data_IF_427600761893
#
_entry.id   IF_427600761893
#
_cell.length_a   1.000
_cell.length_b   1.000
_cell.length_c   1.000
_cell.angle_alpha   90.00
_cell.angle_beta   90.00
_cell.angle_gamma   90.00
#
_symmetry.space_group_name_H-M   'P 1'
#
loop_
_entity.id
_entity.type
_entity.pdbx_description
1 polymer ?
#
# COMPACT_ATOMS: atom_id res chain seq x y z
N UNK A 1 24.56 32.61 -9.78
CA UNK A 1 23.66 31.69 -8.84
C UNK A 1 23.35 30.30 -9.52
N UNK A 2 23.22 30.07 -10.72
CA UNK A 2 22.35 29.07 -11.40
C UNK A 2 22.77 27.94 -10.67
N UNK A 3 24.61 27.73 -10.31
CA UNK A 3 25.26 26.22 -9.86
C UNK A 3 24.94 26.16 -8.20
N UNK A 4 24.11 26.89 -7.68
CA UNK A 4 23.82 26.80 -6.00
C UNK A 4 22.59 25.71 -6.23
N UNK A 5 21.43 26.73 -7.39
CA UNK A 5 20.30 25.62 -7.27
C UNK A 5 20.11 23.98 -7.30
N UNK A 6 21.02 23.97 -8.26
CA UNK A 6 21.56 22.53 -8.51
C UNK A 6 22.11 21.74 -7.56
N UNK A 7 22.68 21.73 -6.77
CA UNK A 7 23.08 21.39 -5.62
C UNK A 7 22.22 21.29 -4.34
N UNK A 8 21.27 22.08 -4.17
CA UNK A 8 20.24 21.93 -3.02
C UNK A 8 18.91 20.52 -3.75
N UNK A 9 18.44 20.26 -5.03
CA UNK A 9 18.27 19.68 -5.20
C UNK A 9 18.69 18.26 -4.83
N UNK A 10 19.47 17.83 -5.26
CA UNK A 10 20.48 16.87 -5.05
C UNK A 10 20.59 16.63 -3.58
N UNK A 11 20.77 17.04 -2.65
CA UNK A 11 20.79 16.92 -1.17
C UNK A 11 19.61 16.68 -0.38
N UNK A 12 18.01 16.85 -1.17
CA UNK A 12 17.01 16.77 -0.25
C UNK A 12 16.13 15.35 -0.81
N UNK A 13 16.97 14.57 -1.72
CA UNK A 13 16.97 13.24 -2.30
C UNK A 13 17.87 12.54 -1.30
N UNK A 14 18.55 13.17 -0.36
CA UNK A 14 19.49 12.04 -0.01
C UNK A 14 19.21 11.57 1.96
N UNK A 15 18.34 12.83 2.00
CA UNK A 15 17.78 12.61 3.66
C UNK A 15 16.44 11.57 3.45
N UNK A 16 15.92 11.17 2.28
CA UNK A 16 14.37 9.77 2.31
C UNK A 16 15.16 8.69 1.99
N UNK A 17 16.58 8.98 1.86
CA UNK A 17 17.37 7.30 2.08
C UNK A 17 17.62 6.75 3.79
N UNK A 18 16.76 7.47 5.26
CA UNK A 18 17.82 6.87 6.43
C UNK A 18 16.27 6.81 7.09
N UNK A 19 14.91 6.68 6.51
CA UNK A 19 13.60 5.99 7.29
C UNK A 19 13.78 4.64 7.01
N UNK A 20 13.83 3.79 8.67
CA UNK A 20 13.75 2.46 8.76
C UNK A 20 12.79 1.88 7.60
N UNK A 21 13.08 1.26 7.25
CA UNK A 21 11.51 0.02 6.32
C UNK A 21 10.46 0.66 6.68
N UNK A 22 9.69 1.19 5.28
CA UNK A 22 8.84 1.79 5.64
C UNK A 22 7.93 0.04 4.45
N UNK A 23 7.96 -0.92 5.11
CA UNK A 23 7.14 -2.04 4.78
C UNK A 23 6.04 -1.63 4.43
N UNK A 24 5.48 -1.41 3.43
CA UNK A 24 4.48 -1.36 2.47
C UNK A 24 3.39 -2.48 3.31
N UNK A 25 1.71 -1.96 3.31
CA UNK A 25 1.14 -3.24 3.14
C UNK A 25 0.91 -4.01 2.54
N UNK A 26 -0.47 -5.09 2.47
CA UNK A 26 -1.03 -5.54 1.00
C UNK A 26 -1.28 -4.30 -0.10
N UNK A 27 -0.88 -4.80 -1.43
CA UNK A 27 -1.13 -3.51 -1.84
C UNK A 27 -2.60 -3.16 -2.35
N UNK A 28 -2.89 -1.81 -3.12
CA UNK A 28 -4.44 -1.55 -3.15
C UNK A 28 -5.30 -2.40 -3.17
N UNK A 29 -5.55 -3.01 -4.26
CA UNK A 29 -6.40 -4.13 -4.61
C UNK A 29 -6.65 -5.07 -3.38
N UNK A 30 -6.23 -6.11 -2.71
CA UNK A 30 -5.82 -6.36 -2.10
C UNK A 30 -6.57 -5.86 -0.85
N UNK A 31 -6.63 -4.47 -0.44
CA UNK A 31 -7.43 -3.81 0.18
C UNK A 31 -8.66 -3.65 -0.15
N UNK A 32 -8.56 -3.21 -1.41
CA UNK A 32 -10.32 -3.32 -2.00
C UNK A 32 -11.05 -4.81 -1.15
N UNK A 33 -10.24 -5.53 -2.03
CA UNK A 33 -10.75 -7.20 -1.56
C UNK A 33 -11.52 -7.38 0.22
N UNK A 34 -10.59 -7.08 0.91
CA UNK A 34 -10.41 -7.13 1.85
C UNK A 34 -11.75 -6.45 2.33
N UNK A 35 -11.59 -5.03 2.40
CA UNK A 35 -12.67 -3.85 2.67
C UNK A 35 -14.51 -4.77 2.04
N UNK A 36 -14.55 -5.41 0.88
CA UNK A 36 -15.80 -5.61 0.09
C UNK A 36 -16.20 -7.05 1.43
N UNK A 37 -15.19 -7.69 1.57
CA UNK A 37 -15.71 -9.10 2.42
C UNK A 37 -15.56 -8.62 3.69
N UNK A 38 -15.34 -7.93 4.20
CA UNK A 38 -15.60 -7.31 5.78
C UNK A 38 -16.82 -6.62 5.97
N UNK A 39 -17.46 -5.43 5.08
CA UNK A 39 -18.04 -4.70 4.70
C UNK A 39 -18.97 -4.73 3.63
N UNK A 40 -19.56 -6.00 3.28
CA UNK A 40 -20.67 -6.44 2.26
C UNK A 40 -21.78 -5.53 2.09
N UNK A 41 -22.26 -5.33 3.36
CA UNK A 41 -23.55 -4.04 2.90
C UNK A 41 -23.04 -2.86 2.35
N UNK A 42 -22.11 -2.21 2.18
CA UNK A 42 -21.61 -1.33 1.47
C UNK A 42 -21.64 -1.56 -0.25
N UNK A 43 -21.65 -2.70 -0.35
CA UNK A 43 -21.71 -3.38 -2.15
C UNK A 43 -20.63 -2.49 -2.45
N UNK A 44 -20.92 -2.09 -4.15
CA UNK A 44 -20.25 -1.04 -4.98
C UNK A 44 -19.88 0.17 -4.36
N UNK A 45 -18.76 0.60 -3.98
CA UNK A 45 -18.69 1.51 -2.85
C UNK A 45 -17.11 2.15 -3.35
N UNK A 46 -17.03 2.87 -3.86
CA UNK A 46 -15.77 4.10 -3.86
C UNK A 46 -14.75 4.79 -3.18
N UNK A 47 -15.70 5.59 -1.65
CA UNK A 47 -15.35 5.71 -0.47
C UNK A 47 -14.66 4.82 0.54
N UNK A 48 -15.01 3.71 0.67
CA UNK A 48 -14.67 2.22 1.31
C UNK A 48 -13.84 1.72 0.26
N UNK A 49 -13.33 1.46 -0.88
CA UNK A 49 -12.18 1.47 -1.94
C UNK A 49 -11.12 2.01 -1.45
N UNK A 50 -11.12 3.22 -1.47
CA UNK A 50 -10.31 4.61 -1.25
C UNK A 50 -9.45 4.59 0.13
N UNK A 51 -11.24 4.57 1.05
CA UNK A 51 -10.58 4.33 2.44
C UNK A 51 -9.50 2.89 2.73
N UNK A 52 -9.64 2.06 1.94
CA UNK A 52 -8.83 0.58 2.70
C UNK A 52 -7.36 0.78 1.82
N UNK A 53 -7.00 1.88 0.84
CA UNK A 53 -5.67 1.80 0.85
C UNK A 53 -5.14 3.07 1.08
N UNK A 54 -6.02 4.65 1.89
CA UNK A 54 -5.40 5.54 2.07
C UNK A 54 -4.36 5.79 3.23
N UNK A 55 -4.50 5.02 4.14
CA UNK A 55 -3.65 4.90 5.14
C UNK A 55 -2.06 5.53 4.80
N UNK A 56 -1.64 4.44 3.54
CA UNK A 56 -0.36 4.60 2.78
C UNK A 56 -0.26 6.44 2.33
N UNK A 57 -1.33 7.12 2.44
CA UNK A 57 -0.51 8.50 1.75
C UNK A 57 0.71 9.01 2.80
N UNK A 58 0.54 8.85 4.31
CA UNK A 58 1.67 8.96 5.35
C UNK A 58 3.17 8.87 4.68
N UNK A 59 3.32 7.86 3.32
CA UNK A 59 4.25 7.34 2.67
C UNK A 59 4.79 8.01 1.92
N UNK A 60 4.33 9.10 1.46
CA UNK A 60 4.16 10.38 -0.07
C UNK A 60 4.05 11.70 0.62
N UNK A 61 4.84 11.76 1.79
CA UNK A 61 5.39 12.70 2.41
C UNK A 61 6.15 13.36 1.86
N UNK A 62 6.23 14.59 1.20
CA UNK A 62 7.93 15.31 0.39
C UNK A 62 8.83 15.60 1.42
N UNK A 63 8.24 16.00 2.90
CA UNK A 63 8.77 16.65 3.82
C UNK A 63 8.46 16.35 4.90
N UNK A 64 9.11 14.84 5.06
CA UNK A 64 8.91 14.06 6.58
C UNK A 64 8.37 14.66 8.13
N UNK A 65 9.81 15.77 7.64
CA UNK A 65 9.72 16.35 8.97
C UNK A 65 7.98 17.21 9.38
N UNK A 66 7.08 17.56 7.97
CA UNK A 66 6.01 18.02 8.23
C UNK A 66 5.09 17.33 8.86
N UNK A 67 5.32 15.92 8.44
CA UNK A 67 4.17 15.09 9.51
C UNK A 67 5.17 13.82 10.07
N UNK A 68 6.05 13.66 10.94
CA UNK A 68 6.76 12.84 11.29
C UNK A 68 6.69 11.87 12.02
N UNK A 69 5.34 11.88 12.41
CA UNK A 69 4.46 10.68 12.77
C UNK A 69 3.17 10.07 11.85
N UNK A 70 4.16 10.32 10.33
CA UNK A 70 2.60 10.11 9.71
C UNK A 70 2.44 8.25 9.39
N UNK A 71 3.50 7.59 9.60
CA UNK A 71 3.21 6.05 9.60
C UNK A 71 2.70 5.75 10.77
N UNK A 72 3.08 5.96 11.89
CA UNK A 72 2.50 6.11 13.06
C UNK A 72 1.30 6.49 13.36
N UNK A 73 0.69 7.76 12.44
CA UNK A 73 -0.42 8.10 12.86
C UNK A 73 -1.57 7.11 11.88
N UNK A 74 -1.05 6.49 10.81
CA UNK A 74 -2.04 5.83 9.96
C UNK A 74 -2.13 4.76 10.28
N UNK A 75 -0.96 3.92 10.63
CA UNK A 75 -0.62 2.51 11.13
C UNK A 75 -0.67 1.68 11.94
N UNK A 76 0.23 2.30 12.76
CA UNK A 76 0.77 1.67 14.36
C UNK A 76 -0.40 2.10 15.44
N UNK A 77 -0.19 3.85 15.66
CA UNK A 77 -1.29 4.36 16.55
C UNK A 77 -2.39 4.52 15.95
N UNK A 78 -2.75 4.39 14.59
CA UNK A 78 -4.11 4.12 13.77
C UNK A 78 -5.25 5.20 14.56
N UNK A 79 -4.83 6.47 13.72
CA UNK A 79 -5.96 7.62 14.40
C UNK A 79 -7.26 6.91 13.62
N UNK A 80 -8.08 7.00 14.25
CA UNK A 80 -9.59 6.25 14.35
C UNK A 80 -10.27 7.62 13.82
N UNK A 81 -10.87 7.59 12.21
CA UNK A 81 -11.51 8.75 11.96
C UNK A 81 -13.17 9.25 12.51
N UNK A 82 -13.43 9.90 13.76
CA UNK A 82 -14.53 9.60 14.79
C UNK A 82 -15.32 11.17 15.07
N UNK A 83 -15.71 11.77 13.74
CA UNK A 83 -15.84 13.19 14.10
C UNK A 83 -17.49 12.70 14.18
N UNK A 84 -18.33 13.77 14.93
CA UNK A 84 -19.66 13.50 15.52
C UNK A 84 -20.75 13.60 14.59
N UNK A 85 -20.20 13.14 13.10
CA UNK A 85 -21.79 13.40 12.09
C UNK A 85 -20.55 13.15 10.80
N UNK A 86 -21.10 12.27 10.38
CA UNK A 86 -20.27 11.79 8.78
C UNK A 86 -21.55 11.63 8.14
N UNK A 87 -21.24 11.77 6.79
CA UNK A 87 -22.59 11.83 5.90
C UNK A 87 -22.01 9.92 5.22
N UNK A 88 -23.03 9.94 4.13
CA UNK A 88 -23.09 8.29 4.02
C UNK A 88 -21.34 7.72 3.08
N UNK A 89 -21.17 8.57 2.57
CA UNK A 89 -19.30 8.65 1.86
C UNK A 89 -18.33 8.99 2.69
N UNK A 90 -18.38 9.40 4.25
CA UNK A 90 -17.45 9.70 4.88
C UNK A 90 -17.75 8.10 5.98
N UNK A 91 -18.61 7.51 5.74
CA UNK A 91 -19.05 6.73 6.77
C UNK A 91 -18.29 5.02 6.02
N UNK A 92 -18.25 4.93 4.98
CA UNK A 92 -17.98 3.86 3.82
C UNK A 92 -16.29 4.43 4.29
N UNK A 93 -15.44 5.36 3.76
CA UNK A 93 -14.48 6.07 4.00
C UNK A 93 -13.33 5.42 4.88
N UNK A 94 -14.03 5.54 6.10
CA UNK A 94 -13.73 5.59 7.55
C UNK A 94 -13.76 4.07 7.94
N UNK A 95 -14.79 3.14 7.37
CA UNK A 95 -14.85 1.92 7.09
C UNK A 95 -13.71 1.02 6.52
N UNK A 96 -13.78 1.86 5.68
CA UNK A 96 -12.32 1.44 4.35
C UNK A 96 -11.02 1.49 5.56
N UNK A 97 -11.06 2.54 5.87
CA UNK A 97 -9.52 3.17 6.74
C UNK A 97 -9.29 2.55 7.88
N UNK A 98 -10.32 2.02 8.61
CA UNK A 98 -10.05 0.94 9.54
C UNK A 98 -9.21 -0.31 9.72
N UNK A 99 -9.87 -0.92 8.65
CA UNK A 99 -9.22 -1.80 7.97
C UNK A 99 -7.72 -2.25 7.77
N UNK A 100 -7.16 -1.18 7.27
CA UNK A 100 -5.96 -0.96 6.89
C UNK A 100 -4.73 -1.38 7.82
N UNK A 101 -4.61 -1.36 9.06
CA UNK A 101 -3.72 -0.82 10.54
C UNK A 101 -2.87 -2.16 10.36
N UNK A 102 -1.68 -1.69 11.03
CA UNK A 102 -0.72 -2.68 11.52
C UNK A 102 -1.42 -3.19 13.08
N UNK A 103 -1.91 -2.87 13.56
CA UNK A 103 -2.66 -4.09 14.92
C UNK A 103 -2.95 -4.74 14.89
N UNK A 104 -4.19 -4.88 13.99
CA UNK A 104 -5.64 -6.12 14.10
C UNK A 104 -6.14 -5.50 12.74
N UNK A 105 -5.54 -4.91 12.04
CA UNK A 105 -5.93 -4.67 10.29
C UNK A 105 -5.16 -5.90 9.29
N UNK A 106 -5.05 -5.46 7.80
CA UNK A 106 -4.90 -6.15 6.39
C UNK A 106 -3.42 -6.04 6.99
N UNK A 107 -2.58 -5.26 7.40
CA UNK A 107 -1.34 -5.07 7.52
C UNK A 107 -0.88 -5.83 8.32
N UNK A 108 -1.34 -5.79 9.64
CA UNK A 108 -1.17 -6.85 10.40
C UNK A 108 -0.88 -8.41 10.04
N UNK A 109 -1.79 -8.96 9.60
CA UNK A 109 -1.64 -10.33 9.05
C UNK A 109 -0.68 -10.17 7.74
N UNK A 110 -0.25 -9.46 6.97
CA UNK A 110 0.49 -9.36 5.78
C UNK A 110 2.02 -9.32 6.93
N UNK A 111 2.31 -8.66 7.78
CA UNK A 111 3.29 -8.57 8.15
C UNK A 111 3.73 -8.93 9.52
N UNK A 112 2.74 -9.31 10.56
CA UNK A 112 2.64 -9.59 11.86
C UNK A 112 2.72 -10.74 11.70
N UNK A 113 2.35 -11.28 12.98
CA UNK A 113 2.04 -12.87 13.69
C UNK A 113 0.99 -13.75 12.43
N UNK A 114 1.18 -14.39 11.41
CA UNK A 114 0.46 -15.17 10.95
C UNK A 114 1.05 -16.85 11.49
N UNK A 115 -0.48 -17.80 11.61
CA UNK A 115 -0.01 -19.09 12.46
C UNK A 115 1.31 -20.05 12.20
N UNK A 116 1.36 -19.86 10.73
CA UNK A 116 2.68 -20.77 10.02
C UNK A 116 3.96 -19.73 10.20
N UNK A 117 3.92 -17.99 10.41
CA UNK A 117 4.62 -17.47 9.99
C UNK A 117 5.24 -16.16 11.62
N UNK A 118 6.41 -16.66 12.08
CA UNK A 118 6.85 -15.60 13.26
C UNK A 118 7.05 -13.99 12.75
N UNK A 119 7.41 -14.39 11.47
CA UNK A 119 7.44 -12.95 10.74
C UNK A 119 7.08 -11.98 9.92
N UNK A 120 5.52 -12.79 9.80
CA UNK A 120 4.44 -12.47 8.70
C UNK A 120 4.59 -13.53 7.22
N UNK A 121 3.43 -13.20 6.33
CA UNK A 121 3.05 -13.96 5.61
C UNK A 121 4.45 -13.37 4.29
N UNK A 122 3.64 -11.93 3.72
CA UNK A 122 4.69 -11.29 3.06
C UNK A 122 6.39 -10.99 3.39
N UNK A 123 6.87 -11.14 4.89
CA UNK A 123 8.10 -10.93 4.81
C UNK A 123 8.65 -12.27 4.67
N UNK A 124 7.87 -13.86 4.85
CA UNK A 124 8.86 -15.24 4.73
C UNK A 124 8.73 -14.98 3.04
N UNK A 125 7.36 -14.45 2.24
CA UNK A 125 7.65 -14.78 0.89
C UNK A 125 8.57 -13.96 0.00
N UNK A 126 8.72 -12.55 0.49
CA UNK A 126 10.16 -11.88 0.03
C UNK A 126 11.44 -12.65 0.29
N UNK A 127 11.36 -12.91 1.86
CA UNK A 127 12.69 -13.76 2.02
C UNK A 127 12.92 -14.94 0.95
N UNK A 128 12.37 -15.62 1.02
CA UNK A 128 12.54 -17.25 0.23
C UNK A 128 12.54 -17.05 -1.24
N UNK A 129 11.84 -15.27 -1.63
CA UNK A 129 11.99 -14.37 -3.18
C UNK A 129 13.55 -14.56 -3.69
N UNK A 130 14.19 -13.96 -2.54
CA UNK A 130 15.28 -13.47 -2.23
C UNK A 130 16.46 -14.73 -2.65
N UNK A 131 16.28 -15.26 -1.58
CA UNK A 131 17.00 -16.69 -1.80
C UNK A 131 16.84 -17.78 -2.69
N UNK A 132 15.76 -17.14 -3.76
CA UNK A 132 15.98 -18.38 -4.94
C UNK A 132 16.13 -17.20 -5.84
N UNK A 133 15.90 -16.38 -6.18
CA UNK A 133 16.44 -15.02 -6.83
C UNK A 133 18.31 -14.46 -6.79
N UNK A 134 18.25 -14.82 -5.65
CA UNK A 134 19.69 -14.05 -5.14
C UNK A 134 19.45 -12.18 -4.51
N UNK A 135 20.32 -12.00 -3.80
CA UNK A 135 20.61 -10.32 -4.28
C UNK A 135 20.26 -9.44 -5.37
N UNK A 136 19.52 -8.39 -5.58
CA UNK A 136 18.96 -7.51 -6.61
C UNK A 136 20.23 -6.11 -7.10
N UNK A 137 20.36 -5.41 -5.76
CA UNK A 137 20.88 -4.16 -5.83
C UNK A 137 22.70 -4.69 -4.91
N UNK A 138 22.83 -5.54 -3.98
CA UNK A 138 23.69 -5.83 -2.86
C UNK A 138 23.30 -5.15 -1.33
N UNK A 139 22.47 -4.38 -1.48
CA UNK A 139 21.89 -3.58 -0.30
C UNK A 139 20.72 -4.71 0.08
N UNK A 140 20.97 -5.62 0.82
CA UNK A 140 20.07 -6.15 1.86
C UNK A 140 18.58 -5.76 2.04
N UNK A 141 18.64 -4.20 2.61
CA UNK A 141 17.94 -3.50 3.13
C UNK A 141 16.51 -2.84 1.73
N UNK A 142 17.33 -3.20 0.62
CA UNK A 142 16.79 -1.66 -0.10
C UNK A 142 15.95 -3.26 -1.01
N UNK A 143 16.77 -4.07 -1.13
CA UNK A 143 16.23 -5.97 -2.03
C UNK A 143 15.33 -6.37 -1.45
N UNK A 144 15.47 -6.34 0.25
CA UNK A 144 13.63 -6.84 1.19
C UNK A 144 12.81 -6.09 0.47
N UNK A 145 12.72 -4.38 1.01
CA UNK A 145 11.75 -3.87 0.32
C UNK A 145 10.93 -3.70 -0.74
N UNK A 146 11.96 -3.91 -1.73
CA UNK A 146 11.53 -4.24 -2.97
C UNK A 146 10.98 -5.80 -3.28
N UNK A 147 11.16 -6.83 -2.96
CA UNK A 147 11.04 -7.67 -2.49
C UNK A 147 9.50 -8.02 -2.05
N UNK A 148 8.96 -7.50 -0.79
CA UNK A 148 7.76 -7.22 -0.73
C UNK A 148 7.23 -6.58 -1.55
N UNK A 149 7.33 -5.28 -2.11
CA UNK A 149 6.27 -5.05 -3.34
C UNK A 149 6.13 -6.13 -3.96
N UNK A 150 7.03 -6.70 -4.82
CA UNK A 150 7.17 -7.92 -5.45
C UNK A 150 5.77 -8.96 -5.20
N UNK A 151 5.89 -9.44 -4.05
CA UNK A 151 4.79 -10.01 -3.62
C UNK A 151 3.95 -9.77 -3.42
N UNK A 152 3.52 -8.48 -2.96
CA UNK A 152 1.92 -8.02 -2.95
C UNK A 152 1.62 -7.42 -4.33
N UNK A 153 2.23 -7.17 -5.39
CA UNK A 153 1.82 -7.76 -6.33
C UNK A 153 1.21 -8.50 -6.95
N UNK A 154 2.21 -9.76 -6.70
CA UNK A 154 1.96 -11.12 -6.97
C UNK A 154 0.28 -11.42 -6.60
N UNK A 155 0.61 -11.13 -5.17
CA UNK A 155 -1.06 -11.51 -4.27
C UNK A 155 -2.28 -10.60 -5.17
N UNK A 156 -2.19 -9.47 -5.59
CA UNK A 156 -2.86 -8.30 -6.45
C UNK A 156 -2.99 -8.93 -7.62
N UNK A 157 -2.50 -9.57 -8.40
CA UNK A 157 -2.54 -9.90 -9.90
C UNK A 157 -2.92 -11.57 -9.53
N UNK A 158 -3.19 -12.38 -8.69
CA UNK A 158 -3.90 -13.69 -8.54
C UNK A 158 -5.20 -13.04 -7.65
N UNK A 159 -5.54 -12.21 -7.23
CA UNK A 159 -6.32 -11.77 -6.93
C UNK A 159 -7.60 -11.50 -7.87
N UNK A 160 -7.27 -10.96 -8.62
CA UNK A 160 -7.60 -9.96 -10.44
C UNK A 160 -7.99 -11.11 -10.60
N UNK A 161 -6.92 -12.40 -11.28
CA UNK A 161 -7.20 -13.48 -11.59
C UNK A 161 -8.67 -14.12 -11.87
N UNK A 162 -9.03 -14.45 -10.27
CA UNK A 162 -10.12 -14.63 -9.94
C UNK A 162 -11.21 -13.43 -9.60
N UNK A 163 -11.05 -12.45 -9.78
CA UNK A 163 -11.87 -10.92 -9.41
C UNK A 163 -11.72 -10.23 -10.42
N UNK A 164 -11.68 -10.16 -11.36
CA UNK A 164 -11.05 -9.58 -12.99
C UNK A 164 -11.84 -7.63 -12.59
N UNK A 165 -12.80 -7.41 -12.05
CA UNK A 165 -13.72 -6.35 -11.43
C UNK A 165 -12.81 -5.38 -10.67
N UNK A 166 -11.07 -6.01 -9.48
CA UNK A 166 -10.56 -5.23 -8.92
C UNK A 166 -10.09 -4.01 -9.93
N UNK A 167 -9.53 -4.64 -10.60
CA UNK A 167 -8.85 -3.34 -11.41
C UNK A 167 -9.68 -2.20 -11.73
N UNK A 168 -10.87 -2.21 -12.70
CA UNK A 168 -11.85 -1.36 -12.59
C UNK A 168 -12.13 -0.13 -11.46
N UNK A 169 -12.47 -1.33 -10.08
CA UNK A 169 -12.15 -0.59 -9.25
C UNK A 169 -11.28 0.61 -8.45
N UNK A 170 -10.12 -0.10 -8.56
CA UNK A 170 -9.03 0.26 -8.12
C UNK A 170 -8.77 1.83 -8.95
N UNK A 171 -8.53 1.60 -10.26
CA UNK A 171 -8.73 3.30 -10.59
C UNK A 171 -10.01 4.07 -10.98
N UNK A 172 -10.90 3.12 -10.82
CA UNK A 172 -12.50 4.29 -10.08
C UNK A 172 -11.91 4.75 -8.21
N UNK A 173 -11.64 3.89 -7.79
CA UNK A 173 -11.41 4.89 -6.44
C UNK A 173 -10.39 5.73 -6.54
N UNK A 174 -9.75 5.64 -6.91
CA UNK A 174 -8.25 6.55 -7.79
C UNK A 174 -8.30 7.74 -8.05
N UNK A 175 -9.84 8.21 -8.98
CA UNK A 175 -9.59 8.90 -9.89
C UNK A 175 -11.09 9.71 -8.85
N UNK A 176 -12.19 8.84 -8.77
CA UNK A 176 -13.21 9.47 -8.41
C UNK A 176 -14.16 9.30 -7.47
N UNK A 177 -13.20 9.26 -6.15
CA UNK A 177 -13.88 9.25 -4.83
C UNK A 177 -14.37 10.82 -4.45
N UNK A 178 -14.97 10.52 -2.95
CA UNK A 178 -15.67 11.74 -2.82
C UNK A 178 -14.63 13.00 -2.34
N UNK A 179 -14.87 13.66 -2.51
CA UNK A 179 -14.03 15.56 -1.86
C UNK A 179 -14.34 15.18 -0.41
N UNK A 180 -15.34 14.85 -0.18
CA UNK A 180 -15.26 14.65 1.70
C UNK A 180 -14.43 13.71 2.25
N UNK A 181 -13.74 12.60 1.78
CA UNK A 181 -12.85 12.11 2.07
C UNK A 181 -11.77 12.71 2.96
N UNK A 182 -11.23 13.78 1.70
CA UNK A 182 -9.82 14.50 2.42
C UNK A 182 -10.42 15.07 3.72
N UNK A 183 -11.55 15.83 3.33
CA UNK A 183 -12.14 16.73 4.25
C UNK A 183 -12.68 16.00 5.64
N UNK A 184 -12.24 14.90 5.40
CA UNK A 184 -12.69 14.20 6.65
C UNK A 184 -11.21 13.58 7.19
N UNK A 185 -10.22 13.73 6.33
CA UNK A 185 -8.61 13.38 7.05
C UNK A 185 -8.29 14.89 7.28
N UNK A 186 -8.36 16.09 6.78
CA UNK A 186 -7.87 17.61 7.44
C UNK A 186 -8.77 17.61 8.72
N UNK A 187 -9.86 16.93 9.00
CA UNK A 187 -10.33 17.12 10.53
C UNK A 187 -9.43 16.58 11.21
N UNK A 188 -9.22 15.46 11.25
CA UNK A 188 -8.33 14.68 11.61
C UNK A 188 -6.87 15.25 11.93
N UNK A 189 -6.24 14.86 10.77
CA UNK A 189 -4.66 15.66 11.21
C UNK A 189 -4.61 17.01 11.17
N UNK A 190 -5.19 17.74 10.51
CA UNK A 190 -4.89 18.96 10.46
C UNK A 190 -5.66 19.93 11.51
N UNK A 191 -6.81 19.92 11.19
CA UNK A 191 -8.02 21.20 12.40
C UNK A 191 -8.45 20.44 13.91
N UNK A 192 -7.45 19.25 14.03
CA UNK A 192 -7.47 18.58 15.31
C UNK A 192 -5.98 19.77 16.35
N UNK A 193 -7.32 20.68 16.61
CA UNK A 193 -6.27 21.50 17.48
C UNK A 193 -5.76 20.80 18.82
N UNK A 194 -5.97 19.97 19.40
CA UNK A 194 -5.49 19.35 20.64
C UNK A 194 -4.38 18.58 20.43
N UNK A 195 -4.50 17.48 18.99
CA UNK A 195 -4.06 16.77 18.36
C UNK A 195 -2.91 17.01 17.28
N UNK A 196 -2.70 18.17 16.43
CA UNK A 196 -2.12 18.42 14.55
C UNK A 196 -1.25 17.92 14.93
N UNK A 197 -1.31 16.52 13.50
CA UNK A 197 -0.27 16.06 13.22
C UNK A 197 0.49 16.63 11.61
N UNK A 198 -0.14 17.70 10.93
CA UNK A 198 0.17 17.92 9.81
C UNK A 198 -0.51 19.43 9.39
N UNK A 199 0.15 20.03 8.51
CA UNK A 199 -0.35 20.61 8.02
C UNK A 199 -1.25 20.54 6.40
N UNK A 200 -2.14 21.73 6.33
CA UNK A 200 -3.56 21.12 4.80
C UNK A 200 -2.32 20.81 3.43
N UNK A 201 -1.09 21.32 3.46
CA UNK A 201 -0.17 21.59 1.97
C UNK A 201 0.18 19.96 1.90
N UNK A 202 0.76 19.89 3.10
CA UNK A 202 1.57 18.31 3.01
C UNK A 202 0.52 17.35 3.19
N UNK A 203 -0.54 17.15 4.00
CA UNK A 203 -1.55 16.17 3.39
C UNK A 203 -2.25 16.09 2.28
N UNK A 204 -2.96 17.55 1.51
CA UNK A 204 -3.08 17.60 0.37
C UNK A 204 -1.87 17.37 -0.50
N UNK A 205 -0.86 17.40 -0.77
CA UNK A 205 0.44 17.28 -1.73
C UNK A 205 0.27 15.70 -1.55
N UNK A 206 0.69 15.41 -0.58
CA UNK A 206 0.84 13.72 -0.21
C UNK A 206 -0.03 12.86 -0.83
N UNK A 207 -1.73 13.60 -0.96
CA UNK A 207 -2.53 12.79 -0.59
C UNK A 207 -2.42 12.65 -2.77
N UNK A 208 -2.15 13.53 -3.58
CA UNK A 208 -2.01 14.16 -4.69
C UNK A 208 -1.23 13.24 -5.10
N UNK A 209 0.26 12.99 -5.00
CA UNK A 209 1.38 11.94 -4.98
C UNK A 209 0.79 10.52 -5.22
N UNK A 210 -0.05 9.95 -4.01
CA UNK A 210 -0.39 9.03 -4.00
C UNK A 210 -1.43 8.46 -4.60
N UNK A 211 -2.40 9.43 -5.00
CA UNK A 211 -3.41 9.20 -6.05
C UNK A 211 -2.32 8.99 -6.93
N UNK A 212 -1.71 9.97 -8.11
CA UNK A 212 -1.34 9.46 -9.11
C UNK A 212 -0.57 8.38 -9.11
N UNK A 213 0.51 7.68 -7.73
CA UNK A 213 0.74 6.61 -8.07
C UNK A 213 0.15 5.40 -7.93
N UNK A 214 -1.00 5.27 -7.05
CA UNK A 214 -2.26 4.39 -7.36
C UNK A 214 -2.64 4.24 -8.76
N UNK A 215 -2.23 5.33 -9.87
CA UNK A 215 -3.37 5.25 -10.86
C UNK A 215 -2.15 4.40 -11.84
N UNK A 216 -0.94 4.94 -11.35
CA UNK A 216 0.30 4.37 -12.35
C UNK A 216 -0.07 2.99 -12.22
N UNK A 217 -0.37 2.86 -10.77
CA UNK A 217 -0.32 0.65 -10.70
C UNK A 217 -1.76 0.26 -11.41
N UNK A 218 -2.56 1.24 -11.02
CA UNK A 218 -3.81 0.33 -11.40
C UNK A 218 -4.39 0.18 -12.86
N UNK A 219 -3.38 1.15 -13.66
CA UNK A 219 -3.10 1.02 -15.11
C UNK A 219 -2.78 -0.09 -15.39
N UNK A 220 -1.51 -0.48 -15.13
CA UNK A 220 -0.07 -1.43 -15.12
C UNK A 220 -0.78 -2.84 -14.67
N UNK A 221 -1.90 -2.86 -13.59
CA UNK A 221 -2.39 -4.09 -12.90
C UNK A 221 -3.62 -4.13 -13.98
N UNK A 222 -4.09 -3.29 -14.16
CA UNK A 222 -5.58 -3.51 -14.97
C UNK A 222 -5.29 -3.92 -16.57
N UNK A 223 -3.87 -3.84 -17.20
CA UNK A 223 -3.63 -4.18 -18.22
C UNK A 223 -2.51 -5.55 -18.73
N UNK A 224 -2.16 -6.05 -16.98
CA UNK A 224 -1.66 -7.41 -16.84
C UNK A 224 -2.67 -8.31 -16.21
N UNK A 225 -2.37 -9.44 -17.14
CA UNK A 225 -2.81 -10.98 -17.15
C UNK A 225 -1.46 -11.92 -16.33
N UNK A 226 -1.98 -12.98 -15.77
CA UNK A 226 -0.83 -14.09 -15.34
C UNK A 226 -0.22 -14.01 -16.48
N UNK A 227 -0.54 -14.36 -17.45
CA UNK A 227 0.17 -14.98 -19.07
C UNK A 227 1.22 -13.32 -19.69
N UNK A 228 1.06 -12.07 -19.25
CA UNK A 228 1.39 -11.20 -19.69
C UNK A 228 1.36 -9.65 -18.52
N UNK A 229 2.54 -10.29 -18.05
CA UNK A 229 3.40 -9.80 -17.25
C UNK A 229 3.71 -8.32 -17.66
N UNK A 230 4.17 -7.84 -18.91
CA UNK A 230 4.88 -6.58 -18.96
C UNK A 230 4.36 -5.38 -18.25
N UNK A 231 3.05 -5.09 -18.65
CA UNK A 231 2.53 -3.59 -17.59
C UNK A 231 3.72 -3.94 -15.93
N UNK A 232 3.42 -4.47 -15.71
CA UNK A 232 3.50 -4.47 -14.16
C UNK A 232 4.73 -4.60 -13.98
N UNK A 233 5.70 -5.20 -15.02
CA UNK A 233 6.97 -5.65 -15.00
C UNK A 233 7.91 -4.19 -15.17
N UNK A 234 7.25 -3.76 -16.26
CA UNK A 234 7.77 -2.29 -16.80
C UNK A 234 7.63 -1.40 -15.67
N UNK A 235 6.53 -1.24 -14.77
CA UNK A 235 6.51 -0.45 -13.82
C UNK A 235 7.45 -0.71 -12.63
N UNK A 236 7.21 -2.30 -12.12
CA UNK A 236 7.91 -2.04 -10.90
C UNK A 236 9.47 -2.11 -11.44
N UNK A 237 10.04 -2.21 -12.88
CA UNK A 237 11.45 -2.03 -13.13
C UNK A 237 11.69 -0.03 -12.57
N UNK A 238 10.60 0.72 -12.94
CA UNK A 238 10.30 2.51 -12.89
C UNK A 238 10.75 2.44 -11.30
N UNK A 239 10.14 2.02 -10.69
CA UNK A 239 9.58 2.03 -8.95
C UNK A 239 10.71 1.31 -8.48
N UNK A 240 11.97 0.49 -8.68
CA UNK A 240 12.59 -0.05 -8.06
C UNK A 240 13.94 0.90 -8.40
N UNK A 241 13.86 1.14 -9.48
CA UNK A 241 15.14 2.62 -9.63
C UNK A 241 14.36 3.79 -8.90
N UNK A 242 13.59 4.24 -8.90
CA UNK A 242 13.00 5.79 -8.31
C UNK A 242 12.68 5.58 -6.70
N UNK A 243 12.61 4.35 -6.44
CA UNK A 243 12.03 4.43 -4.66
C UNK A 243 12.97 3.92 -4.12
N UNK A 244 13.47 2.57 -4.39
CA UNK A 244 14.75 1.53 -4.10
C UNK A 244 15.97 1.96 -4.61
N UNK A 245 16.33 3.09 -5.19
CA UNK A 245 17.79 3.28 -6.39
C UNK A 245 17.86 1.62 -6.22
N UNK A 246 17.59 0.58 -7.40
CA UNK A 246 17.88 -0.60 -7.56
C UNK A 246 17.52 -0.29 -9.24
N UNK A 247 18.92 -0.53 -9.27
CA UNK A 247 18.62 -0.90 -11.34
C UNK A 247 18.48 -1.93 -11.70
N UNK A 248 17.45 -2.63 -12.17
CA UNK A 248 16.69 -3.90 -12.42
C UNK A 248 16.30 -3.23 -13.87
N UNK A 249 16.52 -4.97 -14.70
CA UNK A 249 15.85 -4.53 -15.83
C UNK A 249 14.28 -5.13 -16.03
N UNK A 250 13.29 -4.41 -17.18
CA UNK A 250 11.92 -5.08 -16.75
C UNK A 250 11.68 -6.63 -16.86
N UNK A 251 12.82 -7.10 -17.93
CA UNK A 251 12.84 -8.99 -17.86
C UNK A 251 12.95 -9.79 -16.62
N UNK A 252 13.87 -9.20 -16.07
CA UNK A 252 14.31 -9.42 -14.60
C UNK A 252 13.10 -9.28 -13.26
N UNK A 253 12.46 -8.45 -13.28
CA UNK A 253 11.19 -7.81 -12.44
C UNK A 253 10.44 -8.84 -12.91
N UNK A 254 9.78 -9.33 -14.14
CA UNK A 254 9.13 -9.99 -14.50
C UNK A 254 9.58 -11.41 -14.06
N UNK A 255 10.37 -11.72 -14.06
CA UNK A 255 11.55 -13.30 -13.31
C UNK A 255 10.56 -13.36 -11.83
N UNK A 256 11.26 -12.36 -11.69
CA UNK A 256 10.64 -12.06 -9.55
C UNK A 256 8.93 -12.23 -9.75
N UNK A 257 8.01 -11.34 -10.44
CA UNK A 257 6.77 -11.53 -10.07
C UNK A 257 6.36 -13.22 -10.73
N UNK A 258 6.96 -13.13 -11.62
CA UNK A 258 6.66 -15.23 -11.48
C UNK A 258 7.09 -16.28 -10.40
N UNK A 259 8.25 -15.75 -10.27
CA UNK A 259 8.57 -16.40 -8.61
C UNK A 259 7.71 -16.58 -7.62
N UNK A 260 7.02 -15.04 -7.34
CA UNK A 260 6.53 -14.42 -6.35
C UNK A 260 4.85 -15.11 -6.70
N UNK A 261 4.33 -15.01 -7.89
CA UNK A 261 2.87 -16.03 -8.15
C UNK A 261 3.53 -17.50 -7.40
N UNK A 262 4.41 -18.27 -8.13
CA UNK A 262 4.28 -19.38 -7.82
C UNK A 262 4.98 -20.02 -6.30
N UNK A 263 5.80 -18.54 -5.41
CA UNK A 263 5.76 -19.29 -4.02
C UNK A 263 3.79 -18.80 -3.37
N UNK A 264 3.28 -17.75 -3.98
CA UNK A 264 2.46 -17.54 -3.16
C UNK A 264 1.08 -18.47 -3.31
N UNK A 265 1.34 -19.22 -4.33
CA UNK A 265 -0.01 -20.44 -4.54
C UNK A 265 0.77 -21.84 -4.07
N UNK A 266 1.63 -22.01 -3.23
CA UNK A 266 2.13 -23.05 -2.37
C UNK A 266 1.40 -23.72 -1.71
N UNK A 267 0.86 -24.92 -1.26
CA UNK A 267 -0.19 -25.38 -1.04
C UNK A 267 -0.53 -25.81 0.64
N UNK A 268 0.89 -25.33 1.21
CA UNK A 268 1.47 -25.34 2.33
C UNK A 268 1.46 -23.93 3.44
N UNK A 269 1.28 -22.94 2.37
CA UNK A 269 1.12 -21.40 2.99
C UNK A 269 0.08 -20.50 1.45
N UNK A 270 -0.78 -20.81 1.98
CA UNK A 270 -1.04 -20.47 -0.29
C UNK A 270 -1.67 -18.96 0.44
N UNK A 271 -1.75 -18.08 -0.32
CA UNK A 271 -1.90 -16.18 -0.04
C UNK A 271 -3.11 -16.22 0.46
N UNK A 272 -4.53 -17.31 0.02
CA UNK A 272 -6.24 -17.24 0.31
C UNK A 272 -5.78 -17.25 2.03
N UNK A 273 -5.43 -18.10 2.28
CA UNK A 273 -5.54 -18.79 3.66
C UNK A 273 -5.08 -17.30 4.58
N UNK A 274 -3.76 -16.40 3.88
CA UNK A 274 -3.72 -14.90 4.47
C UNK A 274 -4.45 -14.16 4.72
N UNK A 275 -5.16 -13.70 3.29
CA UNK A 275 -6.93 -13.21 2.70
C UNK A 275 -7.91 -13.20 3.57
N UNK A 276 -7.96 -14.38 4.34
CA UNK A 276 -9.15 -14.88 4.48
C UNK A 276 -9.28 -15.12 6.48
N UNK A 277 -8.04 -14.99 6.41
CA UNK A 277 -7.49 -14.78 8.05
C UNK A 277 -8.00 -13.20 8.02
N UNK A 278 -7.04 -12.45 7.61
CA UNK A 278 -7.41 -11.12 7.58
C UNK A 278 -8.78 -10.31 7.71
N UNK A 279 -9.62 -11.56 6.55
CA UNK A 279 -11.36 -10.99 7.11
C UNK A 279 -11.60 -11.38 7.99
N UNK A 280 -11.48 -12.23 8.31
CA UNK A 280 -12.15 -13.09 9.71
C UNK A 280 -11.31 -12.28 11.17
N UNK A 281 -10.42 -11.77 10.81
CA UNK A 281 -9.16 -11.48 12.27
C UNK A 281 -10.38 -9.83 12.38
N UNK A 282 -10.24 -9.05 11.21
CA UNK A 282 -10.52 -7.57 10.97
C UNK A 282 -11.95 -7.99 11.80
N UNK A 283 -13.26 -8.54 11.18
CA UNK A 283 -14.67 -9.14 11.68
C UNK A 283 -14.73 -9.48 12.93
N UNK A 284 -13.33 -9.60 13.52
CA UNK A 284 -13.49 -10.14 15.42
C UNK A 284 -13.17 -9.19 16.06
N UNK A 285 -12.55 -7.72 15.38
CA UNK A 285 -12.34 -6.77 15.82
C UNK A 285 -13.50 -5.88 16.41
N UNK A 286 -14.21 -5.67 15.08
CA UNK A 286 -15.75 -4.98 14.93
C UNK A 286 -16.65 -5.14 16.21
N UNK A 287 -16.85 -3.86 16.53
CA UNK A 287 -17.48 -3.42 17.55
C UNK A 287 -19.37 -3.99 17.40
#
# INVERSE_FOLDING_TARGET
MKIILNRMVSLTLFLVLLLPGLAQSFNPAAHIYIAENVFPEWGYNLDLYYGSFAPDISMYVLQPEKWPTGYEDTHRDFIYLKPNRLSQAQKAFKDGWLIHNGVWGADFYAHGNFPESEEGYVIDRAKRLLESFGPISGDFTKDREFAHSIVEAAIDLLLKNEYPELGPKLIEASTSRSPEDLGLMLKAFVWNRKNKRTDWLTLTSAERIFLNFVRQYADAFNSSHLNDLDPMSELGANLASRIYDISIEPNEVKVLIQLAISLCEQEDFHYKDVIQEAIDGIKGHLP
#
